data_IF_990313268027
#
_entry.id   IF_990313268027
#
_cell.length_a   1.000
_cell.length_b   1.000
_cell.length_c   1.000
_cell.angle_alpha   90.00
_cell.angle_beta   90.00
_cell.angle_gamma   90.00
#
_symmetry.space_group_name_H-M   'P 1'
#
loop_
_entity.id
_entity.type
_entity.pdbx_description
1 polymer ?
#
# COMPACT_ATOMS: atom_id res chain seq x y z
N UNK A 1 -4.38 -21.20 -13.50
CA UNK A 1 -4.32 -20.45 -14.44
C UNK A 1 -3.25 -19.44 -14.78
N UNK A 2 -2.02 -19.67 -15.41
CA UNK A 2 -0.62 -18.75 -15.83
C UNK A 2 -1.28 -17.71 -15.93
N UNK A 3 -0.38 -17.21 -14.98
CA UNK A 3 -0.21 -15.40 -15.10
C UNK A 3 1.08 -14.57 -16.29
N UNK A 4 1.04 -15.30 -17.19
CA UNK A 4 2.10 -15.25 -18.42
C UNK A 4 1.38 -13.68 -18.69
N UNK A 5 1.62 -12.94 -17.92
CA UNK A 5 1.79 -11.04 -18.31
C UNK A 5 2.78 -10.56 -18.47
N UNK A 6 3.26 -10.34 -19.45
CA UNK A 6 4.79 -10.01 -19.63
C UNK A 6 5.37 -8.58 -18.51
N UNK A 7 6.43 -8.21 -18.69
CA UNK A 7 6.71 -7.16 -18.04
C UNK A 7 5.87 -5.69 -18.11
N UNK A 8 5.07 -5.87 -18.74
CA UNK A 8 3.95 -4.55 -18.86
C UNK A 8 2.80 -4.87 -17.35
N UNK A 9 2.81 -5.94 -17.08
CA UNK A 9 1.36 -6.33 -16.33
C UNK A 9 1.71 -6.54 -14.93
N UNK A 10 2.74 -6.12 -14.47
CA UNK A 10 2.51 -6.09 -13.25
C UNK A 10 2.28 -4.67 -12.26
N UNK A 11 1.64 -5.07 -11.07
CA UNK A 11 1.34 -3.50 -10.49
C UNK A 11 2.97 -3.33 -9.91
N UNK A 12 2.63 -1.72 -9.18
CA UNK A 12 3.01 -1.17 -8.15
C UNK A 12 1.98 -0.65 -7.18
N UNK A 13 2.55 -1.07 -6.15
CA UNK A 13 1.87 -0.75 -4.63
C UNK A 13 2.94 0.26 -3.79
N UNK A 14 2.00 0.98 -3.16
CA UNK A 14 2.42 1.89 -1.87
C UNK A 14 2.17 1.24 -0.33
N UNK A 15 3.14 1.04 0.34
CA UNK A 15 3.42 0.04 1.44
C UNK A 15 4.42 1.08 2.35
N UNK A 16 3.19 1.31 3.75
CA UNK A 16 4.33 1.87 4.70
C UNK A 16 4.70 0.82 5.59
N UNK A 17 5.98 1.27 6.02
CA UNK A 17 6.65 -0.03 6.88
C UNK A 17 7.58 0.93 7.73
N UNK A 18 7.73 0.12 8.84
CA UNK A 18 9.00 0.12 9.72
C UNK A 18 9.71 -1.31 9.69
N UNK A 19 10.91 -0.81 10.48
CA UNK A 19 11.43 -2.06 10.48
C UNK A 19 11.23 -2.74 12.00
N UNK A 20 10.94 -3.67 12.19
CA UNK A 20 10.26 -4.69 13.62
C UNK A 20 9.17 -3.99 14.06
N UNK A 21 8.13 -3.29 12.93
CA UNK A 21 6.60 -3.35 13.20
C UNK A 21 5.99 -3.93 12.14
N UNK A 22 4.91 -3.29 12.44
CA UNK A 22 3.78 -3.97 11.53
C UNK A 22 4.36 -3.11 9.73
N UNK A 23 3.37 -3.72 8.62
CA UNK A 23 3.73 -3.46 7.02
C UNK A 23 2.16 -3.33 7.13
N UNK A 24 1.43 -1.89 5.94
CA UNK A 24 0.55 -1.77 5.75
C UNK A 24 0.72 -1.75 3.98
N UNK A 25 -0.52 -2.10 3.35
CA UNK A 25 -0.65 -1.70 2.22
C UNK A 25 -1.83 -0.23 2.14
N UNK A 26 -1.20 0.76 2.01
CA UNK A 26 -2.30 1.31 1.56
C UNK A 26 -2.73 1.34 0.07
N UNK A 27 -2.17 1.26 -1.67
CA UNK A 27 -2.73 1.55 -2.55
C UNK A 27 -1.75 0.86 -3.49
N UNK A 28 -2.42 0.43 -5.25
CA UNK A 28 -1.64 0.05 -5.60
C UNK A 28 -2.33 0.11 -7.33
N UNK A 29 -1.77 0.42 -8.36
CA UNK A 29 -2.02 0.35 -9.41
C UNK A 29 -1.46 -0.12 -10.59
N UNK A 30 -2.14 -0.44 -12.17
CA UNK A 30 -1.50 -1.32 -12.65
C UNK A 30 -0.39 -0.46 -13.34
N UNK A 31 1.14 -1.64 -13.79
CA UNK A 31 1.65 -0.15 -14.28
C UNK A 31 1.48 0.22 -15.77
N UNK A 32 0.30 -0.50 -16.93
CA UNK A 32 0.13 0.18 -17.43
C UNK A 32 -1.06 1.53 -17.95
N UNK A 33 -1.16 1.80 -16.16
CA UNK A 33 -2.17 2.96 -16.34
C UNK A 33 -1.57 4.00 -16.05
N UNK A 34 -0.07 4.36 -15.52
CA UNK A 34 1.24 5.24 -15.61
C UNK A 34 1.06 5.59 -17.12
N UNK A 35 1.60 7.12 -17.26
CA UNK A 35 1.69 8.17 -18.42
C UNK A 35 3.09 7.98 -18.71
N UNK A 36 3.29 7.56 -20.07
CA UNK A 36 4.58 6.97 -20.90
C UNK A 36 5.36 8.17 -20.85
N UNK A 37 4.63 9.24 -20.77
CA UNK A 37 5.43 10.45 -21.13
C UNK A 37 6.65 11.50 -20.21
N UNK A 38 6.68 10.80 -19.18
CA UNK A 38 8.26 10.80 -17.93
C UNK A 38 7.56 12.16 -17.18
N UNK A 39 5.96 12.04 -17.07
CA UNK A 39 5.15 12.84 -15.67
C UNK A 39 5.63 11.50 -14.23
N UNK A 40 5.70 12.57 -13.35
CA UNK A 40 5.58 11.66 -12.17
C UNK A 40 4.32 10.56 -12.06
N UNK A 41 4.66 9.74 -11.52
CA UNK A 41 3.90 8.89 -11.48
C UNK A 41 3.24 9.21 -10.10
N UNK A 42 3.57 9.60 -8.98
CA UNK A 42 2.73 9.92 -8.21
C UNK A 42 3.12 12.01 -7.86
N UNK A 43 2.27 12.40 -7.96
CA UNK A 43 2.31 13.57 -7.75
C UNK A 43 2.64 14.34 -6.62
N UNK A 44 3.26 15.51 -6.47
CA UNK A 44 3.76 15.80 -4.99
C UNK A 44 2.76 16.36 -3.56
N UNK A 45 1.35 16.63 -4.17
CA UNK A 45 0.31 16.21 -2.89
C UNK A 45 -0.31 15.30 -2.62
N UNK A 46 -0.16 14.33 -3.68
CA UNK A 46 -0.50 12.75 -3.45
C UNK A 46 0.71 11.91 -3.02
N UNK A 47 2.02 12.34 -2.82
CA UNK A 47 2.96 11.75 -2.00
C UNK A 47 2.83 12.53 -0.58
N UNK A 48 2.76 13.59 -0.58
CA UNK A 48 2.56 14.30 0.93
C UNK A 48 1.31 13.74 1.73
N UNK A 49 -0.21 13.28 0.74
CA UNK A 49 -1.10 12.45 1.71
C UNK A 49 -0.63 10.98 1.60
N UNK A 50 0.74 10.99 0.89
CA UNK A 50 0.78 9.09 1.16
C UNK A 50 2.08 9.00 2.45
N UNK A 51 2.56 10.05 2.72
CA UNK A 51 3.54 10.42 4.13
C UNK A 51 2.91 10.82 5.01
N UNK A 52 1.52 11.49 4.82
CA UNK A 52 0.49 11.44 6.37
C UNK A 52 0.08 10.13 6.93
N UNK A 53 -0.50 9.65 5.68
CA UNK A 53 -1.19 8.46 5.62
C UNK A 53 -0.32 7.37 6.46
N UNK A 54 1.07 7.32 6.06
CA UNK A 54 2.47 6.64 6.44
C UNK A 54 3.05 6.67 8.14
N UNK A 55 2.45 8.33 8.44
CA UNK A 55 2.80 8.44 9.41
C UNK A 55 1.30 8.13 10.60
N UNK A 56 0.64 8.26 10.27
CA UNK A 56 -0.79 7.81 11.31
C UNK A 56 -0.61 6.11 11.27
N UNK A 57 -0.52 5.64 10.32
CA UNK A 57 -0.58 3.79 10.16
C UNK A 57 0.45 3.29 11.33
N UNK A 58 1.53 3.69 11.08
CA UNK A 58 2.77 3.39 11.35
C UNK A 58 3.31 3.85 13.33
N UNK A 59 2.53 4.76 13.77
CA UNK A 59 2.25 5.50 14.94
C UNK A 59 0.74 4.73 15.80
N UNK A 60 0.24 4.06 15.19
CA UNK A 60 -1.44 3.49 15.62
C UNK A 60 -0.62 2.54 16.64
N UNK A 61 -1.07 2.86 17.69
CA UNK A 61 -0.91 1.53 18.98
C UNK A 61 -1.60 0.24 18.78
N UNK A 62 -1.19 -0.54 19.45
CA UNK A 62 -1.28 -1.77 19.44
C UNK A 62 -3.12 -2.25 19.35
N UNK A 63 -3.58 -1.37 20.14
CA UNK A 63 -5.82 -1.51 20.28
C UNK A 63 -6.25 -0.99 19.79
N UNK A 64 -5.32 0.02 18.80
CA UNK A 64 -6.36 1.10 17.38
C UNK A 64 -5.89 -0.23 16.82
N UNK A 65 -5.05 -0.80 16.29
CA UNK A 65 -4.81 -2.16 15.48
C UNK A 65 -5.97 -3.06 15.28
N UNK A 66 -6.42 -3.47 16.76
CA UNK A 66 -7.33 -4.31 17.29
C UNK A 66 -8.65 -3.83 16.39
N UNK A 67 -8.90 -2.85 17.23
CA UNK A 67 -10.39 -2.18 16.72
C UNK A 67 -10.39 -2.37 15.45
N UNK A 68 -9.31 -1.79 14.71
CA UNK A 68 -9.14 -1.57 12.99
C UNK A 68 -9.51 -2.51 12.70
N UNK A 69 -9.20 -3.35 13.16
CA UNK A 69 -8.99 -5.25 12.21
C UNK A 69 -10.73 -5.49 12.55
N UNK A 70 -11.18 -5.42 13.68
CA UNK A 70 -12.50 -5.60 14.35
C UNK A 70 -13.61 -5.41 13.43
N UNK A 71 -13.21 -3.88 13.40
CA UNK A 71 -14.10 -2.99 12.51
C UNK A 71 -14.18 -3.32 10.71
N UNK A 72 -13.29 -4.00 10.76
CA UNK A 72 -13.11 -4.54 8.95
C UNK A 72 -12.61 -2.89 8.27
N UNK A 73 -11.84 -2.18 9.16
CA UNK A 73 -11.26 -1.15 7.98
C UNK A 73 -9.91 -1.52 7.66
N UNK A 74 -9.16 -2.62 8.57
CA UNK A 74 -7.67 -3.26 8.52
C UNK A 74 -8.39 -4.60 8.30
N UNK A 75 -7.89 -5.24 7.19
CA UNK A 75 -7.69 -6.39 7.11
C UNK A 75 -5.79 -7.19 7.71
N UNK A 76 -6.03 -7.70 8.54
CA UNK A 76 -4.45 -8.92 8.86
C UNK A 76 -4.89 -9.38 7.64
N UNK A 77 -3.51 -9.72 6.83
CA UNK A 77 -2.87 -10.87 6.22
C UNK A 77 -2.44 -12.11 6.85
N UNK A 78 -3.19 -13.06 7.33
CA UNK A 78 -2.13 -13.75 7.27
C UNK A 78 -1.94 -14.97 6.54
N UNK A 79 -0.46 -15.85 6.75
CA UNK A 79 0.04 -16.73 6.15
C UNK A 79 -0.86 -17.59 6.11
N UNK A 80 -2.44 -18.02 5.83
CA UNK A 80 -3.02 -19.27 6.15
C UNK A 80 -3.60 -19.64 4.11
N UNK A 81 -2.41 -20.45 3.54
CA UNK A 81 -2.85 -20.56 2.49
C UNK A 81 -4.04 -20.17 1.42
#
# INVERSE_FOLDING_TARGET
MSLNRGKRGGARSIVAFKRGRHQYFIDGWLKNTVKQNGAKEINDDELATYRELARDFLAMPPEIIKRAIDSGYLREVKCDD
#
